data_IF_615430550853
#
_entry.id   IF_615430550853
#
_cell.length_a   1.000
_cell.length_b   1.000
_cell.length_c   1.000
_cell.angle_alpha   90.00
_cell.angle_beta   90.00
_cell.angle_gamma   90.00
#
_symmetry.space_group_name_H-M   'P 1'
#
loop_
_entity.id
_entity.type
_entity.pdbx_description
1 polymer ?
#
# COMPACT_ATOMS: atom_id res chain seq x y z
N UNK A 1 16.48 -26.84 -7.37
CA UNK A 1 16.85 -25.58 -7.32
C UNK A 1 15.47 -24.73 -8.33
N UNK A 2 15.19 -23.81 -7.03
CA UNK A 2 13.62 -23.17 -7.71
C UNK A 2 14.09 -21.57 -8.51
N UNK A 3 13.78 -21.25 -9.84
CA UNK A 3 13.50 -20.30 -10.36
C UNK A 3 12.63 -19.51 -10.95
N UNK A 4 12.05 -18.10 -10.11
CA UNK A 4 11.17 -17.17 -10.08
C UNK A 4 10.73 -17.16 -11.82
N UNK A 5 9.64 -17.20 -12.14
CA UNK A 5 9.30 -16.99 -13.37
C UNK A 5 8.64 -15.46 -13.27
N UNK A 6 7.53 -15.54 -12.55
CA UNK A 6 6.81 -14.38 -12.30
C UNK A 6 6.25 -14.21 -10.66
N UNK A 7 5.94 -13.42 -10.11
CA UNK A 7 5.95 -12.63 -8.65
C UNK A 7 4.95 -11.60 -8.34
N UNK A 8 4.37 -11.41 -7.71
CA UNK A 8 3.82 -10.55 -7.00
C UNK A 8 3.48 -10.70 -5.45
N UNK A 9 3.66 -9.39 -4.69
CA UNK A 9 3.06 -9.83 -3.38
C UNK A 9 1.82 -9.15 -2.94
N UNK A 10 0.54 -9.67 -2.39
CA UNK A 10 -0.64 -9.23 -1.98
C UNK A 10 -0.11 -8.77 -0.05
N UNK A 11 -0.28 -7.58 -0.10
CA UNK A 11 -0.68 -6.95 1.33
C UNK A 11 -1.30 -5.94 1.39
N UNK A 12 -1.84 -6.37 3.04
CA UNK A 12 -3.35 -5.29 3.70
C UNK A 12 -2.26 -4.90 4.92
N UNK A 13 -2.40 -3.53 4.47
CA UNK A 13 -1.75 -1.72 4.64
C UNK A 13 -2.52 -1.82 6.18
N UNK A 14 -2.72 -1.33 7.62
CA UNK A 14 -3.03 -0.23 7.89
C UNK A 14 -2.93 0.72 8.68
N UNK A 15 -2.90 1.77 8.08
CA UNK A 15 -2.50 3.48 8.43
C UNK A 15 -3.16 3.66 9.15
N UNK A 16 -2.52 3.09 10.83
CA UNK A 16 -3.00 4.06 11.97
C UNK A 16 -3.06 5.49 12.67
N UNK A 17 -3.84 5.67 13.08
CA UNK A 17 -3.49 7.39 13.71
C UNK A 17 -3.01 7.03 14.68
N UNK A 18 -1.98 8.29 14.57
CA UNK A 18 -0.93 8.62 15.88
C UNK A 18 -1.54 8.69 17.42
N UNK A 19 -1.27 8.11 18.27
CA UNK A 19 -1.73 8.29 19.41
C UNK A 19 -1.18 9.37 20.16
N UNK A 20 -1.77 10.19 21.23
CA UNK A 20 -1.28 11.32 21.72
C UNK A 20 -1.15 12.92 21.12
N UNK A 21 -2.13 12.99 19.67
CA UNK A 21 -2.34 13.76 18.92
C UNK A 21 -3.90 14.64 19.01
N UNK A 22 -3.86 15.54 18.74
CA UNK A 22 -5.41 16.14 18.51
C UNK A 22 -5.77 15.28 17.24
N UNK A 23 -7.29 14.59 16.89
CA UNK A 23 -7.96 13.99 16.26
C UNK A 23 -7.87 13.91 15.02
N UNK A 24 -8.06 15.72 14.58
CA UNK A 24 -8.59 16.14 13.17
C UNK A 24 -6.39 16.09 12.52
N UNK A 25 -5.83 16.63 13.79
CA UNK A 25 -4.22 16.23 13.19
C UNK A 25 -4.07 14.79 12.37
N UNK A 26 -4.46 13.85 13.52
CA UNK A 26 -3.85 12.73 13.31
C UNK A 26 -5.02 12.25 12.13
N UNK A 27 -5.47 12.67 11.91
CA UNK A 27 -6.23 12.11 10.01
C UNK A 27 -5.64 12.84 8.74
N UNK A 28 -5.62 14.00 9.11
CA UNK A 28 -4.68 14.47 7.98
C UNK A 28 -3.42 13.69 8.24
N UNK A 29 -2.75 13.45 9.08
CA UNK A 29 -1.20 12.89 9.17
C UNK A 29 -1.75 11.15 7.82
N UNK A 30 -2.70 10.63 8.38
CA UNK A 30 -2.98 9.31 7.96
C UNK A 30 -2.68 9.37 6.59
N UNK A 31 -3.49 10.49 6.32
CA UNK A 31 -4.03 10.51 4.42
C UNK A 31 -2.70 11.33 3.87
N UNK A 32 -1.82 11.80 4.57
CA UNK A 32 -0.21 12.50 4.04
C UNK A 32 0.49 10.63 4.01
N UNK A 33 0.41 10.23 4.85
CA UNK A 33 1.25 8.62 4.54
C UNK A 33 0.58 7.77 3.56
N UNK A 34 -1.05 7.53 3.57
CA UNK A 34 -1.28 7.15 2.16
C UNK A 34 -0.60 7.79 1.19
N UNK A 35 -1.13 9.22 0.94
CA UNK A 35 -0.59 9.97 -0.29
C UNK A 35 1.27 9.62 -0.76
N UNK A 36 2.24 9.46 0.58
CA UNK A 36 3.51 9.29 0.82
C UNK A 36 3.46 7.77 0.25
N UNK A 37 2.87 6.75 0.56
CA UNK A 37 3.00 5.56 0.00
C UNK A 37 2.70 5.07 -1.33
N UNK A 38 1.66 5.95 -1.56
CA UNK A 38 0.91 5.30 -3.55
C UNK A 38 2.22 6.45 -4.04
N UNK A 39 2.61 8.09 -3.93
CA UNK A 39 3.74 8.68 -4.42
C UNK A 39 5.28 7.63 -4.57
N UNK A 40 5.43 7.03 -3.39
CA UNK A 40 6.45 6.31 -3.31
C UNK A 40 6.37 5.08 -4.64
N UNK A 41 5.08 4.40 -4.75
CA UNK A 41 5.51 3.08 -5.22
C UNK A 41 5.25 3.92 -7.30
N UNK A 42 5.01 5.05 -7.40
CA UNK A 42 4.85 5.69 -8.55
C UNK A 42 6.59 5.89 -8.62
N UNK A 43 7.27 6.71 -8.25
CA UNK A 43 8.39 7.10 -8.40
C UNK A 43 9.63 5.85 -8.01
N UNK A 44 9.08 4.42 -7.80
CA UNK A 44 10.09 3.22 -7.92
C UNK A 44 9.64 2.60 -9.11
N UNK A 45 8.45 3.20 -9.90
CA UNK A 45 8.08 2.30 -10.74
C UNK A 45 7.55 1.09 -10.51
N UNK A 46 7.45 0.76 -9.21
CA UNK A 46 6.95 -0.28 -9.06
C UNK A 46 5.52 -0.85 -9.40
N UNK A 47 5.08 -2.30 -10.38
CA UNK A 47 4.15 -2.57 -10.45
C UNK A 47 3.21 -2.85 -9.93
N UNK A 48 1.46 -1.88 -9.60
CA UNK A 48 0.86 -2.81 -8.62
C UNK A 48 -0.33 -2.24 -9.35
N UNK A 49 -1.52 -3.00 -8.18
CA UNK A 49 -2.92 -2.77 -8.13
C UNK A 49 -3.30 -2.96 -6.97
N UNK A 50 -4.08 -1.29 -6.28
CA UNK A 50 -4.76 -1.35 -5.19
C UNK A 50 -6.17 -2.25 -5.47
N UNK A 51 -6.13 -3.15 -4.55
CA UNK A 51 -7.36 -3.57 -4.62
C UNK A 51 -8.80 -3.67 -3.96
N UNK A 52 -8.59 -2.99 -2.72
CA UNK A 52 -9.19 -2.54 -1.76
C UNK A 52 -8.37 -1.26 -1.14
N UNK A 53 -9.53 0.11 -0.91
CA UNK A 53 -9.06 0.48 -0.05
C UNK A 53 -10.11 1.56 0.74
N UNK A 54 -9.98 1.51 1.88
CA UNK A 54 -11.42 1.98 2.84
C UNK A 54 -10.75 2.77 3.87
N UNK A 55 -11.97 3.24 4.58
CA UNK A 55 -11.78 4.41 5.84
C UNK A 55 -12.23 4.24 6.79
N UNK A 56 -11.70 3.68 7.83
CA UNK A 56 -11.90 3.14 9.11
C UNK A 56 -12.80 3.98 9.76
N UNK A 57 -13.78 3.68 10.66
CA UNK A 57 -14.69 4.43 11.66
C UNK A 57 -13.95 5.69 11.97
N UNK A 58 -12.75 4.96 12.65
CA UNK A 58 -11.75 5.70 13.93
C UNK A 58 -11.11 6.82 13.38
N UNK A 59 -10.90 6.45 11.63
CA UNK A 59 -9.96 7.70 10.66
C UNK A 59 -8.54 7.23 10.58
N UNK A 60 -8.31 5.92 10.63
CA UNK A 60 -7.77 4.82 10.10
C UNK A 60 -7.99 4.61 8.43
N UNK A 61 -6.85 3.94 7.95
CA UNK A 61 -7.28 3.68 5.91
C UNK A 61 -6.47 2.50 6.32
N UNK A 62 -7.01 1.52 5.64
CA UNK A 62 -7.11 0.10 5.09
C UNK A 62 -6.71 -0.22 3.80
N UNK A 63 -5.76 -0.44 2.83
CA UNK A 63 -4.97 -0.73 2.17
C UNK A 63 -4.85 -2.31 1.10
N UNK A 64 -5.43 -2.50 0.88
CA UNK A 64 -5.44 -4.54 0.30
C UNK A 64 -4.40 -3.92 -1.11
N UNK A 65 -3.38 -4.21 -1.70
CA UNK A 65 -2.68 -3.99 -2.29
C UNK A 65 -1.87 -5.31 -3.27
N UNK A 66 -1.85 -5.21 -4.95
CA UNK A 66 -0.99 -6.14 -5.14
C UNK A 66 -0.07 -5.53 -5.85
N UNK A 67 1.55 -5.87 -5.73
CA UNK A 67 2.73 -5.20 -6.27
C UNK A 67 3.44 -6.41 -6.30
N UNK A 68 4.12 -5.60 -7.25
CA UNK A 68 5.63 -5.89 -7.59
C UNK A 68 6.81 -6.84 -6.37
N UNK A 69 7.42 -8.39 -6.33
CA UNK A 69 7.53 -8.56 -4.99
C UNK A 69 9.24 -8.82 -6.02
N UNK A 70 9.73 -7.83 -5.05
CA UNK A 70 11.42 -7.81 -5.44
C UNK A 70 11.63 -7.10 -7.14
N UNK A 71 12.18 -7.75 -7.36
CA UNK A 71 12.89 -7.54 -9.23
C UNK A 71 12.13 -8.43 -10.11
N UNK A 72 11.88 -9.54 -9.35
CA UNK A 72 10.95 -10.46 -10.03
C UNK A 72 9.79 -9.57 -11.13
N UNK A 73 9.95 -10.18 -12.07
CA UNK A 73 9.12 -9.87 -13.01
C UNK A 73 7.23 -10.04 -12.59
N UNK A 74 6.55 -9.50 -13.03
CA UNK A 74 5.23 -9.43 -12.24
C UNK A 74 4.44 -10.95 -13.50
N UNK A 75 4.79 -11.14 -14.94
CA UNK A 75 3.54 -11.85 -15.66
C UNK A 75 2.57 -11.08 -15.34
N UNK A 76 1.86 -12.61 -15.28
CA UNK A 76 0.13 -12.41 -15.44
C UNK A 76 -0.54 -11.45 -14.59
N UNK A 77 0.07 -11.59 -13.41
CA UNK A 77 -0.61 -11.53 -11.69
C UNK A 77 -1.16 -9.89 -12.15
N UNK A 78 -0.54 -8.98 -12.56
CA UNK A 78 -1.21 -7.61 -12.65
C UNK A 78 -1.89 -6.92 -13.82
N UNK A 79 -2.52 -7.94 -14.65
CA UNK A 79 -2.73 -7.58 -16.07
C UNK A 79 -4.70 -7.36 -15.74
#
# INVERSE_FOLDING_TARGET
MKRIQSACICQTLHFQLKEGVVKDYAMRAVQEEVAKYKSGLERSHTKYKIVEEHKETDGSIVIKIIKQYNSAPVGDYLN
#
